data_IF_299495768200
#
_entry.id   IF_299495768200
#
_cell.length_a   1.000
_cell.length_b   1.000
_cell.length_c   1.000
_cell.angle_alpha   90.00
_cell.angle_beta   90.00
_cell.angle_gamma   90.00
#
_symmetry.space_group_name_H-M   'P 1'
#
loop_
_entity.id
_entity.type
_entity.pdbx_description
1 polymer ?
#
# COMPACT_ATOMS: atom_id res chain seq x y z
N UNK A 1 5.59 -14.09 -16.57
CA UNK A 1 6.04 -14.34 -15.06
C UNK A 1 5.07 -13.91 -14.29
N UNK A 2 4.52 -14.93 -13.26
CA UNK A 2 3.46 -14.29 -12.23
C UNK A 2 4.50 -13.68 -11.43
N UNK A 3 4.66 -12.83 -11.17
CA UNK A 3 5.32 -12.21 -10.16
C UNK A 3 4.77 -11.55 -8.81
N UNK A 4 4.15 -11.83 -7.88
CA UNK A 4 3.14 -11.55 -7.30
C UNK A 4 3.37 -11.36 -5.77
N UNK A 5 3.22 -12.62 -5.38
CA UNK A 5 2.69 -13.80 -3.85
C UNK A 5 3.62 -14.38 -3.72
N UNK A 6 4.16 -15.30 -4.10
CA UNK A 6 5.27 -15.91 -3.29
C UNK A 6 6.68 -15.57 -3.72
N UNK A 7 7.21 -14.43 -4.46
CA UNK A 7 8.21 -13.54 -4.42
C UNK A 7 7.99 -12.42 -3.41
N UNK A 8 7.21 -12.00 -2.91
CA UNK A 8 6.84 -11.30 -1.72
C UNK A 8 6.85 -11.96 -0.50
N UNK A 9 6.36 -13.31 -0.36
CA UNK A 9 6.45 -13.74 0.62
C UNK A 9 8.03 -14.30 0.73
N UNK A 10 8.78 -15.06 -0.27
CA UNK A 10 9.78 -15.43 -0.30
C UNK A 10 11.03 -14.16 0.03
N UNK A 11 10.93 -13.03 -0.45
CA UNK A 11 11.61 -11.83 0.16
C UNK A 11 10.91 -11.16 1.60
N UNK A 12 9.93 -11.66 2.21
CA UNK A 12 9.81 -11.90 3.36
C UNK A 12 10.34 -12.41 4.01
N UNK A 13 10.39 -13.44 4.38
CA UNK A 13 11.32 -14.65 4.81
C UNK A 13 12.47 -15.13 4.60
N UNK A 14 13.03 -14.25 3.03
CA UNK A 14 14.85 -13.96 3.08
C UNK A 14 15.33 -12.79 3.81
N UNK A 15 14.20 -11.46 3.84
CA UNK A 15 14.88 -10.74 4.58
C UNK A 15 14.91 -10.63 6.43
N UNK A 16 14.17 -11.69 6.94
CA UNK A 16 14.40 -11.78 8.19
C UNK A 16 15.44 -11.77 8.82
N UNK A 17 16.74 -11.66 8.39
CA UNK A 17 18.10 -11.46 9.60
C UNK A 17 18.15 -9.93 9.28
N UNK A 18 18.11 -9.01 8.23
CA UNK A 18 18.22 -7.88 8.10
C UNK A 18 17.41 -6.78 8.11
N UNK A 19 15.92 -7.06 8.65
CA UNK A 19 15.05 -6.04 8.64
C UNK A 19 15.23 -5.38 9.92
N UNK A 20 15.13 -3.57 9.94
CA UNK A 20 15.00 -3.59 11.50
C UNK A 20 13.48 -3.42 12.10
N UNK A 21 13.64 -3.65 13.56
CA UNK A 21 11.97 -4.04 13.54
C UNK A 21 10.88 -3.62 13.28
N UNK A 22 10.56 -2.46 12.94
CA UNK A 22 9.37 -1.81 12.24
C UNK A 22 9.19 -2.37 11.13
N UNK A 23 10.04 -2.32 10.43
CA UNK A 23 9.65 -3.09 9.05
C UNK A 23 9.58 -4.50 9.17
N UNK A 24 9.74 -5.48 10.22
CA UNK A 24 9.27 -6.80 10.42
C UNK A 24 7.99 -6.64 10.93
N UNK A 25 7.42 -5.91 11.82
CA UNK A 25 5.99 -5.59 12.30
C UNK A 25 4.90 -5.17 10.73
N UNK A 26 5.88 -4.71 9.89
CA UNK A 26 4.67 -4.41 8.77
C UNK A 26 4.47 -5.96 8.07
N UNK A 27 6.05 -6.00 7.35
CA UNK A 27 6.19 -7.67 7.06
C UNK A 27 4.92 -8.97 7.93
N UNK A 28 4.95 -9.07 9.12
CA UNK A 28 4.15 -9.79 9.88
C UNK A 28 2.80 -9.19 9.61
N UNK A 29 2.24 -8.09 9.63
CA UNK A 29 0.99 -7.91 9.51
C UNK A 29 0.61 -7.88 7.94
N UNK A 30 1.36 -7.80 7.04
CA UNK A 30 0.87 -8.26 5.47
C UNK A 30 0.74 -9.54 5.20
N UNK A 31 1.65 -10.30 6.09
CA UNK A 31 1.61 -11.91 5.60
C UNK A 31 0.09 -12.42 6.95
N UNK A 32 -0.51 -12.18 7.55
CA UNK A 32 -1.67 -12.15 8.52
C UNK A 32 -2.82 -11.46 8.12
N UNK A 33 -2.32 -10.77 7.30
CA UNK A 33 -3.71 -9.81 6.60
C UNK A 33 -3.64 -9.30 5.03
N UNK A 34 -3.37 -10.59 4.28
CA UNK A 34 -3.54 -9.87 3.15
C UNK A 34 -4.74 -8.90 2.42
N UNK A 35 -5.67 -9.57 2.14
CA UNK A 35 -6.56 -8.73 2.12
C UNK A 35 -7.10 -7.42 2.32
N UNK A 36 -6.45 -7.06 3.59
CA UNK A 36 -6.29 -5.26 4.28
C UNK A 36 -5.37 -4.85 2.91
N UNK A 37 -3.94 -5.74 2.89
CA UNK A 37 -3.29 -5.00 2.28
C UNK A 37 -3.57 -4.97 0.71
N UNK A 38 -4.51 -5.87 0.03
CA UNK A 38 -4.63 -5.54 -1.20
C UNK A 38 -6.17 -4.83 -1.40
N UNK A 39 -6.92 -4.30 -0.15
CA UNK A 39 -8.20 -3.62 -0.54
C UNK A 39 -8.35 -2.48 0.14
N UNK A 40 -7.56 -2.10 1.17
CA UNK A 40 -7.48 -1.22 2.51
C UNK A 40 -6.96 0.36 1.79
N UNK A 41 -6.81 1.57 2.16
CA UNK A 41 -6.17 2.32 1.52
C UNK A 41 -4.82 2.39 2.63
N UNK A 42 -3.76 2.99 2.10
CA UNK A 42 -2.78 3.18 2.76
C UNK A 42 -2.76 4.33 4.58
N UNK A 43 -3.67 4.87 4.10
CA UNK A 43 -4.24 5.74 5.53
C UNK A 43 -5.02 4.52 6.89
N UNK A 44 -5.94 3.74 6.22
CA UNK A 44 -6.31 2.69 7.08
C UNK A 44 -5.64 1.58 7.66
N UNK A 45 -4.90 0.99 6.58
CA UNK A 45 -3.62 0.37 6.78
C UNK A 45 -2.14 1.02 7.81
N UNK A 46 -1.91 2.63 7.61
CA UNK A 46 -1.52 3.05 8.72
C UNK A 46 -1.85 2.84 9.74
N UNK A 47 -2.97 2.96 10.10
CA UNK A 47 -3.90 3.01 11.62
C UNK A 47 -3.68 1.94 12.04
N UNK A 48 -3.90 0.52 11.79
CA UNK A 48 -4.20 -0.84 11.82
C UNK A 48 -2.84 -1.53 12.19
N UNK A 49 -1.92 -1.32 10.98
CA UNK A 49 -0.44 -1.79 11.51
C UNK A 49 0.10 -0.35 12.72
N UNK A 50 0.27 0.15 13.30
CA UNK A 50 0.55 1.12 13.31
C UNK A 50 2.25 1.90 13.14
N UNK A 51 1.76 1.78 11.32
CA UNK A 51 2.61 2.46 10.67
C UNK A 51 2.92 3.57 10.19
N UNK A 52 3.62 4.85 10.12
CA UNK A 52 3.08 6.03 8.97
C UNK A 52 2.80 5.79 7.63
N UNK A 53 2.12 6.36 7.11
CA UNK A 53 2.10 6.52 5.33
C UNK A 53 3.57 6.36 4.60
N UNK A 54 4.28 7.53 5.29
CA UNK A 54 5.59 6.69 4.58
C UNK A 54 6.04 6.06 5.22
N UNK A 55 6.15 5.31 6.53
CA UNK A 55 6.80 3.88 6.67
C UNK A 55 6.26 3.15 5.67
N UNK A 56 5.08 2.86 4.88
CA UNK A 56 4.78 2.18 4.45
C UNK A 56 4.92 1.59 2.64
N UNK A 57 5.37 3.43 2.55
CA UNK A 57 6.37 3.41 1.27
C UNK A 57 7.17 2.93 1.00
N UNK A 58 8.16 3.05 2.96
CA UNK A 58 9.83 2.60 2.56
C UNK A 58 9.55 1.43 3.15
N UNK A 59 8.90 0.87 3.21
CA UNK A 59 8.68 -0.77 3.33
C UNK A 59 8.42 -1.46 1.85
N UNK A 60 7.46 -1.27 1.44
CA UNK A 60 7.35 -1.24 -0.23
C UNK A 60 8.42 -0.90 -1.08
N UNK A 61 9.61 -0.17 -1.19
CA UNK A 61 10.81 0.12 -1.68
C UNK A 61 11.90 -0.77 -0.92
N UNK A 62 11.43 -1.34 -0.03
CA UNK A 62 12.44 -1.93 0.49
C UNK A 62 12.09 -3.60 0.49
N UNK A 63 11.29 -3.70 0.16
CA UNK A 63 11.24 -4.94 -0.91
C UNK A 63 10.78 -5.40 -2.40
N UNK A 64 11.38 -4.38 -2.81
CA UNK A 64 12.04 -3.52 -4.51
C UNK A 64 10.55 -3.16 -5.29
N UNK A 65 9.68 -2.97 -4.97
CA UNK A 65 8.68 -2.14 -5.39
C UNK A 65 9.15 -0.45 -5.54
N UNK A 66 8.56 0.00 -6.12
CA UNK A 66 8.85 1.74 -6.55
C UNK A 66 7.63 2.54 -5.41
N UNK A 67 6.65 1.83 -4.91
CA UNK A 67 5.70 2.22 -3.91
C UNK A 67 4.77 1.70 -3.40
N UNK A 68 3.89 1.96 -2.57
CA UNK A 68 3.17 1.49 -1.92
C UNK A 68 1.98 0.87 -2.54
N UNK A 69 1.62 1.97 -4.22
CA UNK A 69 0.44 1.22 -4.90
C UNK A 69 0.79 0.28 -5.86
N UNK A 70 1.83 -0.09 -6.08
CA UNK A 70 2.58 -1.52 -6.92
C UNK A 70 2.34 -2.22 -5.81
N UNK A 71 3.32 -2.52 -4.77
CA UNK A 71 2.88 -3.76 -3.66
C UNK A 71 1.23 -3.79 -3.59
N UNK A 72 0.47 -2.82 -3.33
CA UNK A 72 -0.51 -3.37 -3.31
C UNK A 72 -1.34 -3.95 -4.16
N UNK A 73 -1.11 -3.71 -5.31
CA UNK A 73 -1.35 -4.42 -6.71
C UNK A 73 -1.06 -5.95 -6.98
N UNK A 74 0.53 -5.45 -6.18
CA UNK A 74 0.85 -7.33 -6.19
C UNK A 74 -0.14 -8.31 -5.00
N UNK A 75 -0.47 -7.81 -4.03
CA UNK A 75 -1.66 -8.54 -2.81
C UNK A 75 -2.81 -8.57 -3.71
N UNK A 76 -3.37 -7.40 -4.66
CA UNK A 76 -4.52 -7.77 -5.04
C UNK A 76 -4.36 -8.73 -6.17
N UNK A 77 -3.50 -9.01 -7.19
CA UNK A 77 -3.47 -10.07 -7.94
C UNK A 77 -3.57 -11.20 -7.04
N UNK A 78 -2.38 -11.60 -6.29
CA UNK A 78 -2.21 -12.85 -5.23
C UNK A 78 -4.13 -13.44 -5.36
N UNK A 79 -5.38 -12.53 -4.34
CA UNK A 79 -6.43 -12.63 -4.45
C UNK A 79 -7.14 -13.00 -5.05
N UNK A 80 -6.87 -12.67 -6.86
CA UNK A 80 -7.78 -12.54 -8.11
C UNK A 80 -7.21 -14.23 -7.93
N UNK A 81 -6.29 -14.51 -7.95
CA UNK A 81 -5.63 -16.22 -8.28
C UNK A 81 -6.41 -16.93 -7.17
N UNK A 82 -6.63 -16.94 -6.30
CA UNK A 82 -6.94 -17.91 -4.82
C UNK A 82 -8.65 -17.66 -4.22
N UNK A 83 -9.66 -16.91 -5.05
CA UNK A 83 -10.88 -16.81 -4.50
C UNK A 83 -11.88 -16.09 -5.22
N UNK A 84 -12.96 -17.10 -5.78
CA UNK A 84 -14.05 -16.24 -5.98
C UNK A 84 -15.03 -15.29 -5.74
N UNK A 85 -15.37 -15.23 -4.72
CA UNK A 85 -15.86 -14.22 -4.37
C UNK A 85 -15.32 -12.63 -4.06
N UNK A 86 -14.08 -12.59 -4.45
CA UNK A 86 -13.50 -11.42 -4.21
C UNK A 86 -13.50 -10.40 -5.29
N UNK A 87 -14.37 -10.49 -6.48
CA UNK A 87 -14.69 -9.74 -7.07
C UNK A 87 -15.19 -8.52 -6.54
N UNK A 88 -16.40 -9.04 -6.23
CA UNK A 88 -16.99 -7.90 -5.38
C UNK A 88 -16.88 -7.04 -4.36
N UNK A 89 -15.43 -7.93 -3.35
CA UNK A 89 -15.02 -6.42 -2.51
C UNK A 89 -14.06 -5.78 -3.75
N UNK A 90 -13.42 -6.23 -4.41
CA UNK A 90 -12.42 -5.55 -5.15
C UNK A 90 -13.63 -3.95 -5.56
N UNK A 91 -14.60 -4.26 -6.30
CA UNK A 91 -15.81 -3.35 -6.29
C UNK A 91 -16.23 -2.65 -5.34
N UNK A 92 -16.38 -3.03 -4.45
CA UNK A 92 -16.75 -2.49 -2.61
C UNK A 92 -15.27 -1.65 -2.70
N UNK A 93 -14.30 -1.81 -2.74
CA UNK A 93 -13.15 -0.79 -2.08
C UNK A 93 -13.07 0.57 -3.30
N UNK A 94 -13.15 -0.22 -4.72
CA UNK A 94 -12.64 0.90 -5.63
C UNK A 94 -14.02 2.10 -5.67
N UNK A 95 -15.98 1.37 -4.67
CA UNK A 95 -16.20 2.33 -4.43
C UNK A 95 -16.30 3.36 -3.35
N UNK A 96 -15.22 2.87 -2.30
CA UNK A 96 -15.08 3.62 -1.17
C UNK A 96 -13.99 4.60 -1.45
N UNK A 97 -13.17 3.98 -2.27
CA UNK A 97 -11.80 5.15 -2.93
C UNK A 97 -12.65 6.48 -3.13
N UNK A 98 -13.17 6.17 -4.17
CA UNK A 98 -14.12 7.49 -4.83
C UNK A 98 -14.81 8.49 -4.07
N UNK A 99 -15.47 7.95 -2.92
CA UNK A 99 -15.95 8.86 -1.69
C UNK A 99 -15.02 9.54 -1.08
N UNK A 100 -13.37 9.48 -0.78
CA UNK A 100 -12.70 9.99 -0.25
C UNK A 100 -11.84 11.29 -1.16
N UNK A 101 -12.19 11.71 -2.56
CA UNK A 101 -11.57 12.22 -3.81
C UNK A 101 -12.19 14.00 -3.32
N UNK A 102 -12.34 14.28 -1.94
CA UNK A 102 -12.69 15.40 -1.76
C UNK A 102 -11.38 16.85 -1.98
N UNK A 103 -11.50 17.86 -3.55
CA UNK A 103 -10.33 18.42 -3.59
C UNK A 103 -8.95 18.22 -4.33
N UNK A 104 -9.04 18.12 -5.38
CA UNK A 104 -7.23 18.36 -5.57
C UNK A 104 -7.03 19.91 -5.39
N UNK A 105 -6.17 20.02 -4.32
CA UNK A 105 -5.85 21.46 -4.08
C UNK A 105 -4.41 21.60 -5.15
N UNK A 106 -4.18 21.82 -6.25
CA UNK A 106 -2.97 21.75 -6.88
C UNK A 106 -2.76 23.26 -7.64
N UNK A 107 -4.08 24.26 -6.63
CA UNK A 107 -3.99 25.96 -7.34
C UNK A 107 -3.56 26.72 -6.55
N UNK A 108 -2.46 26.49 -5.93
CA UNK A 108 -2.12 27.85 -5.36
C UNK A 108 -0.66 28.11 -4.72
N UNK A 109 -0.02 27.71 -5.49
CA UNK A 109 1.27 27.54 -5.71
C UNK A 109 1.85 29.15 -6.52
N UNK A 110 1.21 29.96 -6.91
CA UNK A 110 1.33 31.22 -8.05
C UNK A 110 1.25 32.36 -7.57
N UNK A 111 0.44 32.26 -6.49
CA UNK A 111 0.13 33.97 -5.89
C UNK A 111 0.88 34.38 -4.51
N UNK A 112 2.38 34.53 -4.40
CA UNK A 112 3.02 34.79 -3.86
C UNK A 112 4.55 35.39 -3.84
N UNK A 113 4.14 36.19 -5.67
CA UNK A 113 5.48 36.44 -6.21
C UNK A 113 5.17 37.66 -7.00
N UNK A 114 4.22 38.61 -6.86
CA UNK A 114 4.31 39.82 -7.47
C UNK A 114 3.53 40.72 -6.77
N UNK A 115 3.80 40.85 -5.85
CA UNK A 115 3.73 42.20 -4.76
C UNK A 115 4.99 43.02 -4.66
N UNK A 116 6.23 42.95 -5.69
CA UNK A 116 7.13 44.31 -5.36
C UNK A 116 6.08 45.03 -6.09
N UNK A 117 6.02 46.35 -5.24
CA UNK A 117 5.40 47.77 -5.75
C UNK A 117 6.00 48.24 -3.77
#
# INVERSE_FOLDING_TARGET
MIQTYEHLHQALVGAHPTLPGRLWQMAEYALAHPDDMALETIAVLSERSEVSPSGMVRFARALGFSGFTEMQKSFREGLLHHMPDYRARIHAARSASSSEQGTPRLQSFVEAGIASL
#
